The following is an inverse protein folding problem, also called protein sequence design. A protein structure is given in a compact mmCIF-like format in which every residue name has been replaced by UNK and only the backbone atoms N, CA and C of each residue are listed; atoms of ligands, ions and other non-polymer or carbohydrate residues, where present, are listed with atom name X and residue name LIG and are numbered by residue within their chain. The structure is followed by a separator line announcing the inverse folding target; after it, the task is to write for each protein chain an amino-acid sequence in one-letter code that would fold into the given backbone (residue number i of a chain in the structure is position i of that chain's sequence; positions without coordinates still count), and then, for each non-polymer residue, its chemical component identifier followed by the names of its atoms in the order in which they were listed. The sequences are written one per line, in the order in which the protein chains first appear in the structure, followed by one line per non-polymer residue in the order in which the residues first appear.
data_IF_995171154672
#
_entry.id   IF_995171154672
#
_cell.length_a   1.000
_cell.length_b   1.000
_cell.length_c   1.000
_cell.angle_alpha   90.00
_cell.angle_beta   90.00
_cell.angle_gamma   90.00
#
_symmetry.space_group_name_H-M   'P 1'
#
loop_
_entity.id
_entity.type
_entity.pdbx_description
1 polymer ?
#
# COMPACT_ATOMS: atom_id res chain seq x y z
N UNK A 1 16.60 -4.70 28.25
CA UNK A 1 17.61 -4.15 27.50
C UNK A 1 17.84 -4.75 25.87
N UNK A 2 18.16 -3.77 25.01
CA UNK A 2 17.67 -3.69 23.93
C UNK A 2 19.52 -4.53 23.34
N UNK A 3 20.02 -5.41 23.21
CA UNK A 3 20.83 -6.37 22.90
C UNK A 3 21.36 -5.95 21.12
N UNK A 4 22.46 -5.02 21.94
CA UNK A 4 23.23 -4.95 20.45
C UNK A 4 24.69 -5.97 19.76
N UNK A 5 24.43 -6.75 21.17
CA UNK A 5 25.71 -7.86 20.05
C UNK A 5 25.37 -8.22 18.57
N UNK A 6 24.37 -8.52 18.38
CA UNK A 6 24.06 -8.81 16.84
C UNK A 6 24.58 -8.00 16.45
N UNK A 7 24.54 -6.77 16.08
CA UNK A 7 25.05 -6.06 15.53
C UNK A 7 27.01 -5.78 15.56
N UNK A 8 26.96 -6.25 15.96
CA UNK A 8 28.76 -5.95 16.34
C UNK A 8 29.31 -7.45 15.50
N UNK A 9 28.61 -8.75 15.58
CA UNK A 9 28.21 -9.82 15.15
C UNK A 9 28.30 -9.69 13.45
N UNK A 10 27.51 -8.83 13.04
CA UNK A 10 26.73 -8.69 11.36
C UNK A 10 28.21 -8.71 10.44
N UNK A 11 27.68 -8.87 9.38
CA UNK A 11 28.91 -9.07 8.54
C UNK A 11 28.20 -7.40 7.84
N UNK A 12 29.69 -6.24 7.45
CA UNK A 12 29.09 -5.10 6.95
C UNK A 12 28.54 -5.14 5.12
N UNK A 13 28.81 -6.29 4.55
CA UNK A 13 28.52 -6.65 3.10
C UNK A 13 27.66 -8.02 3.77
N UNK A 14 26.45 -8.28 2.93
CA UNK A 14 26.53 -9.83 2.56
C UNK A 14 24.77 -10.36 1.73
N UNK A 15 24.99 -11.00 1.02
CA UNK A 15 24.07 -11.34 0.01
C UNK A 15 22.47 -11.24 0.91
N UNK A 16 21.58 -10.93 -0.14
CA UNK A 16 19.94 -11.18 0.99
C UNK A 16 20.33 -12.90 0.44
N UNK A 17 19.32 -13.48 1.33
CA UNK A 17 17.81 -14.31 1.58
C UNK A 17 17.72 -14.28 -0.08
N UNK A 18 17.98 -15.59 -0.63
CA UNK A 18 16.84 -15.85 -2.05
C UNK A 18 16.26 -16.86 -2.07
N UNK A 19 14.46 -16.75 -2.58
CA UNK A 19 13.50 -18.30 -2.08
C UNK A 19 13.33 -18.03 -3.35
N UNK A 20 12.97 -19.62 -3.91
CA UNK A 20 12.66 -19.99 -5.36
C UNK A 20 10.85 -19.88 -5.34
N UNK A 21 10.62 -19.46 -6.05
CA UNK A 21 9.07 -19.29 -6.33
C UNK A 21 8.65 -20.65 -6.69
N UNK A 22 7.34 -21.03 -5.78
CA UNK A 22 6.46 -22.76 -5.43
C UNK A 22 4.87 -22.33 -6.35
N UNK A 23 4.65 -22.80 -7.36
CA UNK A 23 3.98 -22.38 -7.95
C UNK A 23 2.27 -23.48 -7.08
N UNK A 24 1.83 -23.12 -6.45
CA UNK A 24 0.58 -23.68 -6.09
C UNK A 24 -0.86 -23.05 -6.28
N UNK A 25 -1.56 -23.56 -7.10
CA UNK A 25 -3.29 -23.10 -7.23
C UNK A 25 -3.80 -22.60 -6.37
N UNK A 26 -3.66 -23.35 -5.11
CA UNK A 26 -4.88 -22.97 -4.52
C UNK A 26 -4.44 -21.90 -3.66
N UNK A 27 -2.85 -21.49 -3.54
CA UNK A 27 -2.05 -20.21 -3.08
C UNK A 27 -2.15 -18.78 -3.65
N UNK A 28 -2.92 -19.19 -5.51
CA UNK A 28 -2.71 -18.40 -6.44
C UNK A 28 -4.11 -17.71 -6.33
N UNK A 29 -4.90 -18.66 -6.09
CA UNK A 29 -6.19 -18.28 -6.06
C UNK A 29 -6.58 -17.81 -4.72
N UNK A 30 -6.17 -17.86 -3.77
CA UNK A 30 -5.94 -17.04 -2.23
C UNK A 30 -5.74 -15.64 -2.30
N UNK A 31 -4.40 -15.22 -3.13
CA UNK A 31 -3.62 -14.03 -3.59
C UNK A 31 -4.66 -13.04 -4.54
N UNK A 32 -5.08 -14.18 -5.29
CA UNK A 32 -5.86 -13.57 -6.43
C UNK A 32 -6.73 -11.82 -6.22
N UNK A 33 -7.71 -12.00 -5.54
CA UNK A 33 -8.48 -11.48 -4.56
C UNK A 33 -7.64 -9.87 -4.04
N UNK A 34 -6.97 -10.36 -3.53
CA UNK A 34 -6.08 -8.83 -3.18
C UNK A 34 -5.59 -8.33 -4.55
N UNK A 35 -5.37 -8.46 -5.22
CA UNK A 35 -5.04 -7.95 -6.65
C UNK A 35 -5.64 -6.43 -6.93
N UNK A 36 -7.25 -6.88 -7.02
CA UNK A 36 -8.13 -6.07 -6.76
C UNK A 36 -7.93 -4.56 -5.76
N UNK A 37 -7.12 -4.90 -4.65
CA UNK A 37 -7.28 -4.24 -3.38
C UNK A 37 -5.93 -3.49 -4.08
N UNK A 38 -4.91 -4.10 -4.37
CA UNK A 38 -3.91 -3.22 -4.78
C UNK A 38 -4.20 -2.46 -6.12
N UNK A 39 -5.04 -2.49 -7.07
CA UNK A 39 -5.49 -1.99 -8.25
C UNK A 39 -6.15 -0.53 -7.82
N UNK A 40 -6.89 -0.63 -6.96
CA UNK A 40 -7.89 0.33 -6.36
C UNK A 40 -7.11 1.09 -5.56
N UNK A 41 -5.88 0.66 -4.86
CA UNK A 41 -4.84 1.48 -3.87
C UNK A 41 -3.98 2.68 -4.73
N UNK A 42 -3.79 1.70 -5.83
CA UNK A 42 -2.23 2.07 -6.49
C UNK A 42 -3.23 3.57 -7.60
N UNK A 43 -4.51 3.26 -7.57
CA UNK A 43 -5.20 4.57 -8.57
C UNK A 43 -5.98 5.43 -7.76
N UNK A 44 -5.84 5.03 -6.43
CA UNK A 44 -5.50 6.11 -5.09
C UNK A 44 -4.34 6.88 -5.37
N UNK A 45 -3.54 5.85 -5.39
CA UNK A 45 -1.99 6.93 -5.18
C UNK A 45 -1.51 7.72 -6.10
N UNK A 46 -1.91 7.28 -7.61
CA UNK A 46 -1.94 8.68 -8.86
C UNK A 46 -2.54 9.39 -8.80
N UNK A 47 -4.03 9.55 -8.34
CA UNK A 47 -5.03 10.37 -8.22
C UNK A 47 -4.60 11.96 -6.69
N UNK A 48 -3.90 10.94 -5.70
CA UNK A 48 -3.87 11.60 -4.88
C UNK A 48 -2.61 12.95 -5.27
N UNK A 49 -1.24 12.01 -6.18
CA UNK A 49 -0.46 12.72 -6.91
C UNK A 49 -0.88 14.12 -7.72
N UNK A 50 -1.77 13.03 -8.59
CA UNK A 50 -2.39 14.07 -9.76
C UNK A 50 -2.59 15.44 -8.80
N UNK A 51 -3.51 15.20 -7.62
CA UNK A 51 -4.25 16.24 -6.93
C UNK A 51 -3.29 16.97 -6.81
N UNK A 52 -2.04 16.84 -6.03
CA UNK A 52 -1.07 17.48 -5.42
C UNK A 52 -0.15 18.26 -6.53
N UNK A 53 0.17 18.07 -7.77
CA UNK A 53 0.51 18.68 -9.00
C UNK A 53 -0.18 19.43 -10.00
N UNK A 54 -0.93 18.89 -9.98
CA UNK A 54 -2.08 19.96 -10.75
C UNK A 54 -2.09 19.78 -11.97
N UNK A 55 -1.33 17.79 -12.26
CA UNK A 55 -1.36 17.57 -13.51
C UNK A 55 -2.00 16.09 -14.09
N UNK A 56 -2.67 16.34 -14.99
CA UNK A 56 -3.51 14.73 -15.12
C UNK A 56 -2.50 13.96 -15.43
N UNK A 57 -2.54 12.94 -14.54
CA UNK A 57 -1.62 11.76 -14.84
C UNK A 57 -2.63 10.12 -15.43
N UNK A 58 -4.01 10.58 -15.82
CA UNK A 58 -4.28 9.31 -16.25
C UNK A 58 -3.94 8.61 -17.47
N UNK A 59 -3.55 9.71 -18.35
CA UNK A 59 -2.90 9.01 -19.35
C UNK A 59 -1.85 7.57 -19.05
N UNK A 60 -1.41 7.80 -17.96
CA UNK A 60 0.10 7.14 -17.41
C UNK A 60 -0.69 6.19 -16.68
N UNK A 61 -1.89 6.10 -15.96
CA UNK A 61 -2.30 5.14 -15.13
C UNK A 61 -2.12 3.40 -15.82
N UNK A 62 -1.91 3.37 -16.94
CA UNK A 62 -1.66 1.89 -17.56
C UNK A 62 -0.14 1.48 -17.38
N UNK A 63 0.61 2.20 -17.64
CA UNK A 63 1.78 2.68 -17.35
C UNK A 63 2.31 2.34 -15.78
N UNK A 64 1.68 3.22 -14.52
CA UNK A 64 1.87 2.87 -13.47
C UNK A 64 1.62 1.27 -13.23
N UNK A 65 0.21 0.95 -13.01
CA UNK A 65 -0.07 -0.77 -12.93
C UNK A 65 0.66 -1.20 -13.98
N UNK A 66 1.36 -1.50 -14.84
CA UNK A 66 1.99 -2.31 -15.72
C UNK A 66 4.03 -2.06 -14.66
N UNK A 67 4.41 -1.26 -14.76
CA UNK A 67 5.63 -0.72 -13.73
C UNK A 67 5.07 -1.36 -11.96
N UNK A 68 4.26 -1.73 -11.13
CA UNK A 68 3.52 -1.86 -10.31
C UNK A 68 3.88 -3.53 -10.12
N UNK A 69 2.91 -4.64 -11.38
CA UNK A 69 3.36 -5.58 -11.66
C UNK A 69 4.01 -5.90 -12.40
N UNK A 70 5.56 -5.60 -12.79
CA UNK A 70 6.40 -5.87 -13.05
C UNK A 70 7.59 -5.60 -11.66
N UNK A 71 7.43 -4.74 -10.97
CA UNK A 71 7.98 -4.82 -9.30
C UNK A 71 7.62 -6.08 -8.86
N UNK A 72 6.26 -6.27 -8.34
CA UNK A 72 6.01 -7.53 -8.02
C UNK A 72 6.10 -8.93 -8.26
N UNK A 73 6.44 -8.84 -10.15
CA UNK A 73 7.14 -10.59 -10.46
C UNK A 73 8.26 -10.71 -10.46
N UNK A 74 8.91 -9.09 -10.28
CA UNK A 74 10.95 -9.65 -10.07
C UNK A 74 10.84 -9.77 -8.95
N UNK A 75 9.89 -9.01 -7.83
CA UNK A 75 10.34 -9.13 -5.96
C UNK A 75 10.14 -11.02 -5.87
N UNK A 76 8.57 -11.18 -6.60
CA UNK A 76 8.23 -12.80 -6.10
C UNK A 76 9.38 -13.63 -6.78
N UNK A 77 9.75 -13.30 -7.30
CA UNK A 77 11.14 -14.38 -7.83
C UNK A 77 11.94 -14.72 -7.69
N UNK A 78 12.46 -13.28 -6.73
CA UNK A 78 13.50 -13.72 -5.47
C UNK A 78 12.95 -13.71 -4.42
N UNK A 79 11.59 -14.20 -3.98
CA UNK A 79 11.32 -14.68 -2.67
C UNK A 79 11.00 -13.37 -1.92
N UNK A 80 10.56 -11.96 -2.41
CA UNK A 80 10.30 -10.95 -1.68
C UNK A 80 8.61 -11.13 -1.87
N UNK A 81 8.18 -10.16 -1.20
CA UNK A 81 6.55 -9.95 -1.17
C UNK A 81 6.04 -8.76 -2.28
N UNK A 82 4.70 -9.34 -2.29
CA UNK A 82 4.06 -8.05 -2.92
C UNK A 82 4.65 -6.34 -2.69
N UNK A 83 4.47 -5.66 -3.86
CA UNK A 83 5.01 -4.70 -3.76
C UNK A 83 4.04 -3.80 -4.36
N UNK A 84 3.97 -2.31 -3.82
CA UNK A 84 2.88 -0.92 -4.08
C UNK A 84 3.54 0.05 -3.89
N UNK A 85 3.02 1.44 -4.32
CA UNK A 85 3.47 2.55 -4.39
C UNK A 85 3.07 2.84 -2.76
N UNK A 86 3.91 3.68 -2.18
CA UNK A 86 3.95 4.29 -0.69
C UNK A 86 3.28 5.62 -0.67
N UNK A 87 2.26 5.51 0.11
CA UNK A 87 1.23 6.93 0.49
C UNK A 87 2.06 7.57 1.38
N UNK A 88 3.52 7.15 1.77
CA UNK A 88 3.74 7.71 3.08
C UNK A 88 4.62 8.90 2.30
N UNK A 89 5.51 8.39 0.99
CA UNK A 89 6.06 9.02 0.14
C UNK A 89 5.73 9.84 -0.49
N UNK A 90 4.14 9.78 -0.90
CA UNK A 90 3.03 10.61 -1.40
C UNK A 90 2.52 12.04 -0.15
N UNK A 91 2.72 11.77 1.22
CA UNK A 91 2.71 12.15 2.02
C UNK A 91 3.67 13.16 2.57
N UNK A 92 5.25 13.13 1.77
CA UNK A 92 6.67 13.46 2.25
C UNK A 92 6.63 14.79 1.04
N UNK A 93 5.60 14.12 -0.47
CA UNK A 93 5.78 15.11 -1.34
C UNK A 93 4.57 16.12 -1.14
N UNK A 94 3.89 15.46 -0.75
CA UNK A 94 2.70 17.00 -0.10
C UNK A 94 3.44 18.15 0.58
N UNK A 95 4.22 17.81 1.61
CA UNK A 95 4.72 18.68 2.73
C UNK A 95 5.96 19.27 1.97
N UNK A 96 6.50 18.79 1.55
CA UNK A 96 8.07 19.22 0.82
C UNK A 96 7.47 20.05 -0.13
N UNK A 97 6.71 19.63 -1.31
CA UNK A 97 6.37 20.12 -2.85
C UNK A 97 7.77 19.68 -3.77
N UNK A 98 8.60 18.75 -3.21
CA UNK A 98 9.48 17.94 -3.82
C UNK A 98 8.87 17.05 -5.17
N UNK A 99 8.78 17.02 -6.05
CA UNK A 99 8.28 15.85 -7.00
C UNK A 99 9.08 15.38 -8.20
N UNK A 100 10.17 15.31 -8.01
CA UNK A 100 11.12 14.98 -8.60
C UNK A 100 12.16 13.34 -8.46
N UNK A 101 11.30 12.96 -9.63
CA UNK A 101 11.25 12.02 -10.26
C UNK A 101 12.75 10.88 -9.76
N UNK A 102 13.95 11.87 -9.91
CA UNK A 102 15.15 11.47 -9.90
C UNK A 102 15.58 11.28 -8.27
N UNK A 103 14.62 11.66 -7.39
CA UNK A 103 14.95 11.62 -5.58
C UNK A 103 14.74 9.80 -5.36
N UNK A 104 13.65 9.31 -6.37
CA UNK A 104 13.12 7.64 -6.19
C UNK A 104 14.32 7.00 -6.96
N UNK A 105 14.86 7.32 -7.99
CA UNK A 105 16.11 6.25 -8.07
C UNK A 105 17.61 6.92 -7.58
N UNK A 106 17.69 7.77 -7.05
CA UNK A 106 18.31 7.86 -6.02
C UNK A 106 18.57 6.92 -4.49
N UNK A 107 17.31 7.19 -4.03
CA UNK A 107 16.51 6.27 -2.95
C UNK A 107 16.66 5.10 -3.25
N UNK A 108 16.23 4.27 -4.53
CA UNK A 108 16.61 3.17 -5.00
C UNK A 108 17.71 2.47 -4.91
N UNK A 109 18.81 3.39 -5.53
CA UNK A 109 20.11 3.07 -5.19
C UNK A 109 20.25 2.81 -3.61
N UNK A 110 20.35 3.55 -2.64
CA UNK A 110 20.76 3.84 -1.20
C UNK A 110 19.70 2.51 -0.76
N UNK A 111 18.94 1.94 -1.25
CA UNK A 111 17.94 0.62 -0.67
C UNK A 111 18.75 -0.32 -1.03
N UNK A 112 19.15 -0.58 -2.34
CA UNK A 112 19.99 -1.48 -3.18
C UNK A 112 21.33 -1.87 -2.23
N UNK A 113 21.80 -0.55 -1.94
CA UNK A 113 23.27 -0.96 -1.25
C UNK A 113 23.00 -1.33 0.26
N UNK A 114 22.03 -0.89 1.02
CA UNK A 114 21.77 -0.72 2.66
C UNK A 114 21.08 -2.38 2.67
N UNK A 115 20.40 -3.01 1.20
CA UNK A 115 20.32 -4.31 1.24
C UNK A 115 20.96 -5.42 1.20
N UNK A 116 22.28 -5.14 0.92
CA UNK A 116 23.65 -5.96 1.09
C UNK A 116 24.05 -5.51 2.06
N UNK A 117 23.82 -4.64 3.09
CA UNK A 117 24.49 -4.76 4.79
C UNK A 117 23.72 -5.67 5.42
N UNK A 118 23.98 -6.97 6.12
CA UNK A 118 23.45 -7.71 7.26
C UNK A 118 23.71 -6.72 8.64
N UNK A 119 24.57 -5.81 8.49
CA UNK A 119 24.55 -4.77 9.65
C UNK A 119 23.27 -3.80 9.65
N UNK A 120 22.85 -3.39 8.76
CA UNK A 120 22.10 -2.71 8.47
C UNK A 120 20.64 -2.95 8.60
N UNK A 121 20.66 -5.01 7.76
CA UNK A 121 19.75 -5.41 8.93
C UNK A 121 19.33 -5.38 10.30
N UNK A 122 20.59 -5.99 10.61
CA UNK A 122 20.89 -6.36 12.07
C UNK A 122 20.64 -4.84 13.44
N UNK A 123 20.89 -3.46 12.47
CA UNK A 123 20.23 -2.31 13.03
C UNK A 123 19.03 -2.40 13.41
N UNK A 124 17.97 -2.47 12.19
CA UNK A 124 16.79 -2.63 12.01
C UNK A 124 15.94 -3.51 13.25
N UNK A 125 16.71 -4.62 13.16
CA UNK A 125 16.07 -5.80 14.67
C UNK A 125 16.15 -5.17 15.84
N UNK A 126 17.06 -4.17 15.99
CA UNK A 126 17.30 -4.08 17.48
C UNK A 126 15.87 -2.47 17.83
N UNK A 127 15.37 -2.12 16.67
CA UNK A 127 14.41 -1.32 16.77
C UNK A 127 12.86 -1.85 17.90
N UNK A 128 12.87 -1.39 19.41
CA UNK A 128 12.14 -1.81 20.08
C UNK A 128 11.16 -1.33 19.74
N UNK A 129 9.78 -2.48 19.70
CA UNK A 129 8.40 -2.59 19.07
C UNK A 129 7.56 -1.62 19.01
N UNK A 130 7.82 -0.83 20.61
CA UNK A 130 7.01 0.66 20.86
C UNK A 130 7.41 1.32 19.88
N UNK A 131 8.46 1.59 19.18
CA UNK A 131 8.84 2.73 18.26
C UNK A 131 8.02 2.61 16.97
N UNK A 132 8.39 1.26 16.49
CA UNK A 132 7.68 0.51 15.62
C UNK A 132 6.20 0.95 15.36
N UNK A 133 5.71 0.50 16.15
CA UNK A 133 3.76 0.57 16.62
C UNK A 133 4.21 2.14 16.07
N UNK A 134 4.85 3.35 16.77
CA UNK A 134 4.34 4.70 16.86
C UNK A 134 4.45 5.33 15.88
N UNK A 135 5.68 4.39 14.48
CA UNK A 135 6.11 4.97 13.34
C UNK A 135 4.77 4.34 12.40
N UNK A 136 4.56 3.33 12.39
CA UNK A 136 2.86 2.60 11.95
C UNK A 136 1.39 3.15 12.34
N UNK A 137 1.47 3.96 13.36
CA UNK A 137 0.49 4.94 13.52
C UNK A 137 0.55 6.23 12.69
N UNK A 138 1.76 6.90 13.10
CA UNK A 138 1.85 8.08 11.96
C UNK A 138 1.71 7.48 10.51
N UNK A 139 2.63 6.98 10.13
CA UNK A 139 2.20 6.24 8.69
C UNK A 139 0.57 6.14 8.38
N UNK A 140 0.03 5.14 9.10
CA UNK A 140 -1.38 4.77 8.41
C UNK A 140 -2.40 5.94 8.92
N UNK A 141 -1.92 6.57 9.71
CA UNK A 141 -2.65 7.92 9.76
C UNK A 141 -2.49 8.94 8.96
N UNK A 142 -1.12 8.67 7.89
CA UNK A 142 -0.95 9.79 7.16
C UNK A 142 -1.70 9.31 5.54
N UNK A 143 -1.76 7.88 5.36
CA UNK A 143 -2.59 6.85 4.34
C UNK A 143 -4.29 7.33 4.86
N UNK A 144 -4.58 7.19 5.59
CA UNK A 144 -5.90 7.52 6.04
C UNK A 144 -6.36 9.04 5.34
N UNK A 145 -5.94 10.14 5.98
CA UNK A 145 -5.91 11.42 5.58
C UNK A 145 -5.50 11.73 4.24
N UNK A 146 -4.43 11.08 3.30
CA UNK A 146 -4.54 10.95 2.26
C UNK A 146 -5.72 10.48 1.08
N UNK A 147 -6.55 10.12 1.94
CA UNK A 147 -7.55 9.12 1.43
C UNK A 147 -9.15 10.08 1.70
N UNK A 148 -9.23 10.92 2.72
CA UNK A 148 -10.04 11.75 2.78
C UNK A 148 -9.98 13.08 2.31
N UNK A 149 -8.36 13.22 1.62
CA UNK A 149 -8.23 14.12 1.02
C UNK A 149 -8.14 13.97 -0.73
N UNK A 150 -8.75 12.75 -0.81
CA UNK A 150 -9.11 12.54 -2.47
C UNK A 150 -10.74 12.60 -2.23
N UNK A 151 -11.48 12.60 -1.21
CA UNK A 151 -12.55 13.09 -1.51
C UNK A 151 -12.67 14.87 -1.13
N UNK A 152 -11.99 15.23 -0.82
CA UNK A 152 -12.10 16.72 -0.86
C UNK A 152 -11.89 17.22 -2.25
N UNK A 153 -10.73 16.73 -3.10
CA UNK A 153 -10.24 17.09 -4.20
C UNK A 153 -11.28 16.81 -5.39
N UNK A 154 -11.60 15.75 -5.32
CA UNK A 154 -12.82 15.18 -6.66
C UNK A 154 -14.28 15.69 -5.96
N UNK A 155 -14.31 16.73 -5.06
CA UNK A 155 -15.95 17.34 -4.62
C UNK A 155 -16.40 16.34 -4.20
N UNK A 156 -16.40 15.16 -3.51
CA UNK A 156 -17.72 14.27 -3.33
C UNK A 156 -18.42 15.02 -2.31
N UNK A 157 -19.81 14.76 -2.81
CA UNK A 157 -21.36 15.12 -2.26
C UNK A 157 -21.53 14.52 -1.09
N UNK A 158 -21.07 14.41 0.02
CA UNK A 158 -21.66 13.61 1.31
C UNK A 158 -22.94 14.24 1.73
N UNK A 159 -23.57 14.80 1.38
CA UNK A 159 -25.32 15.46 1.33
C UNK A 159 -26.41 14.41 0.41
N UNK A 160 -25.44 13.60 -0.41
CA UNK A 160 -26.19 12.26 -1.20
C UNK A 160 -25.87 10.82 -0.46
N UNK A 161 -26.79 10.54 0.00
CA UNK A 161 -27.30 9.49 0.98
C UNK A 161 -26.51 8.16 0.55
N UNK A 162 -26.21 8.14 -0.87
CA UNK A 162 -25.57 7.16 -1.69
C UNK A 162 -23.85 7.11 -1.43
N UNK A 163 -23.19 8.67 -1.08
CA UNK A 163 -21.83 8.68 -0.98
C UNK A 163 -21.24 8.46 0.58
N UNK A 164 -22.55 9.04 1.43
CA UNK A 164 -22.23 8.96 2.92
C UNK A 164 -22.21 7.20 3.10
N UNK A 165 -23.28 6.59 3.21
CA UNK A 165 -23.14 5.35 3.18
C UNK A 165 -22.09 4.08 2.93
N UNK A 166 -21.56 4.83 1.31
CA UNK A 166 -20.79 3.93 0.61
C UNK A 166 -19.30 4.85 2.22
N UNK A 167 -19.35 5.49 2.42
CA UNK A 167 -17.59 5.77 2.56
C UNK A 167 -18.19 5.55 4.67
N UNK A 168 -19.18 5.95 5.04
CA UNK A 168 -19.28 5.30 6.63
C UNK A 168 -18.76 3.52 6.82
N UNK A 169 -19.79 2.91 5.38
CA UNK A 169 -19.65 1.29 5.84
C UNK A 169 -18.49 1.02 5.87
N UNK A 170 -17.49 1.33 4.65
CA UNK A 170 -15.85 1.22 4.22
C UNK A 170 -15.44 1.77 4.99
N UNK A 171 -15.52 2.73 5.99
CA UNK A 171 -14.32 3.16 6.73
C UNK A 171 -14.52 2.52 7.91
N UNK A 172 -15.56 1.86 8.75
CA UNK A 172 -16.11 0.94 10.09
C UNK A 172 -15.63 -0.32 9.39
N UNK A 173 -16.09 -0.61 8.49
CA UNK A 173 -15.51 -1.99 7.96
C UNK A 173 -13.92 -2.16 8.13
N UNK A 174 -13.27 -1.53 7.49
CA UNK A 174 -11.98 -1.36 7.48
C UNK A 174 -11.20 -0.74 8.56
N UNK A 175 -11.72 0.18 9.68
CA UNK A 175 -11.17 0.73 10.56
C UNK A 175 -11.28 -0.21 11.64
N UNK A 176 -12.23 -1.22 11.64
CA UNK A 176 -12.62 -2.06 12.34
C UNK A 176 -11.99 -3.21 12.15
N UNK A 177 -11.74 -3.64 11.19
CA UNK A 177 -10.82 -5.01 10.94
C UNK A 177 -11.57 -5.91 10.99
N UNK A 178 -12.91 -5.63 10.09
CA UNK A 178 -13.89 -6.62 10.41
C UNK A 178 -13.66 -7.84 9.11
N UNK A 179 -12.79 -8.87 9.97
CA UNK A 179 -12.36 -10.07 9.54
C UNK A 179 -13.83 -11.23 8.94
N UNK A 180 -13.68 -11.62 7.34
CA UNK A 180 -14.92 -12.26 6.95
C UNK A 180 -14.09 -13.39 6.47
N UNK A 181 -14.48 -14.72 7.10
CA UNK A 181 -13.77 -15.94 6.32
C UNK A 181 -15.15 -16.66 5.41
N UNK A 182 -15.26 -16.55 4.09
CA UNK A 182 -16.02 -17.23 2.83
C UNK A 182 -14.98 -18.64 2.78
N UNK A 183 -15.81 -19.24 2.26
CA UNK A 183 -15.36 -20.79 1.40
C UNK A 183 -13.78 -21.34 2.49
N UNK A 184 -13.22 -20.33 3.21
CA UNK A 184 -11.54 -20.87 3.52
C UNK A 184 -10.79 -19.89 3.01
N UNK A 185 -11.43 -18.78 3.07
CA UNK A 185 -10.92 -17.45 3.29
C UNK A 185 -10.87 -16.81 3.75
N UNK A 186 -10.02 -15.91 4.49
CA UNK A 186 -10.23 -15.01 5.40
C UNK A 186 -9.66 -13.46 4.83
N UNK A 187 -10.87 -12.84 4.39
CA UNK A 187 -10.33 -11.40 4.36
C UNK A 187 -10.52 -10.27 5.49
N UNK A 188 -9.48 -10.05 5.70
CA UNK A 188 -8.90 -8.88 6.65
C UNK A 188 -9.91 -7.66 6.65
N UNK A 189 -9.82 -6.71 7.27
CA UNK A 189 -10.61 -5.75 7.30
C UNK A 189 -10.58 -4.58 6.04
N UNK A 190 -9.30 -4.44 5.40
CA UNK A 190 -8.88 -3.91 4.35
C UNK A 190 -9.59 -4.65 3.03
N UNK A 191 -9.66 -5.92 2.68
CA UNK A 191 -10.36 -6.77 1.79
C UNK A 191 -12.00 -6.35 1.43
N UNK A 192 -12.35 -6.40 3.24
CA UNK A 192 -14.11 -6.51 3.43
C UNK A 192 -14.17 -5.22 2.99
N UNK A 193 -13.45 -3.99 3.39
CA UNK A 193 -13.95 -2.97 3.26
C UNK A 193 -13.70 -2.59 1.70
N UNK A 194 -12.52 -3.04 0.99
CA UNK A 194 -12.66 -2.73 -0.56
C UNK A 194 -13.79 -3.15 -1.31
N UNK A 195 -14.14 -4.67 -1.00
CA UNK A 195 -15.27 -5.44 -1.93
C UNK A 195 -16.47 -4.46 -0.83
N UNK A 196 -16.91 -4.87 0.42
CA UNK A 196 -17.89 -3.85 1.00
C UNK A 196 -18.25 -3.15 -0.30
N UNK A 197 -17.05 -2.03 -0.22
CA UNK A 197 -17.35 -0.60 -1.25
C UNK A 197 -17.83 -0.65 -2.38
N UNK A 198 -17.22 -1.47 -3.13
CA UNK A 198 -17.60 -1.76 -4.49
C UNK A 198 -18.98 -2.37 -4.95
N UNK A 199 -18.93 -3.75 -4.03
CA UNK A 199 -20.29 -3.98 -4.03
C UNK A 199 -21.64 -2.81 -3.24
N UNK A 200 -21.40 -2.33 -2.18
CA UNK A 200 -22.35 -1.46 -1.31
C UNK A 200 -22.55 -0.06 -2.76
N UNK A 201 -21.17 0.41 -3.79
CA UNK A 201 -21.63 1.32 -4.48
C UNK A 201 -22.16 0.75 -6.03
N UNK A 202 -22.17 -0.69 -6.23
CA UNK A 202 -23.12 -1.22 -7.07
C UNK A 202 -24.47 -1.07 -7.36
N UNK A 203 -24.44 -1.76 -5.79
CA UNK A 203 -25.90 -2.02 -5.53
C UNK A 203 -27.33 -0.68 -5.54
N UNK A 204 -26.54 0.36 -4.78
CA UNK A 204 -26.82 1.79 -5.16
C UNK A 204 -26.54 2.53 -6.38
N UNK A 205 -25.88 2.25 -7.17
CA UNK A 205 -26.05 2.47 -8.42
C UNK A 205 -27.13 2.27 -9.42
N UNK A 206 -27.51 0.79 -9.31
CA UNK A 206 -28.63 -0.24 -9.83
C UNK A 206 -29.81 1.20 -9.95
N UNK A 207 -30.74 1.29 -8.95
CA UNK A 207 -31.54 2.41 -8.77
C UNK A 207 -31.65 3.78 -9.56
N UNK A 208 -30.31 4.54 -9.59
CA UNK A 208 -30.19 5.74 -10.41
C UNK A 208 -30.04 5.37 -11.96
N UNK A 209 -31.39 5.93 -12.49
CA UNK A 209 -31.22 6.07 -14.03
C UNK A 209 -30.46 7.21 -14.31
N UNK A 210 -29.47 7.30 -14.83
CA UNK A 210 -28.46 8.59 -15.71
C UNK A 210 -29.11 9.31 -15.98
#
# INVERSE_FOLDING_TARGET
PIDFSVIGNAAWFGLPHFHSPEFHMDAILLIVPVVIILVAENLGHVKAVTAMTGRNLDPYMGRAFLGDGLATILSGCVGGTGVTTYGENIGVMAANRVYSTLLFVIAAMFAIVLGFSPKFGAIIQTIPQPILGGTSIVVFGLIAVAGARIWVVNQVDFSQNRNLIVAAVTMILGGGDFTLSIFGFTFGGIGTATFGAIILNAVMSIGERR
#
